data_IF_864829679341
#
_entry.id   IF_864829679341
#
_cell.length_a   1.000
_cell.length_b   1.000
_cell.length_c   1.000
_cell.angle_alpha   90.00
_cell.angle_beta   90.00
_cell.angle_gamma   90.00
#
_symmetry.space_group_name_H-M   'P 1'
#
loop_
_entity.id
_entity.type
_entity.pdbx_description
1 polymer ?
#
# COMPACT_ATOMS: atom_id res chain seq x y z
N UNK A 1 -27.43 14.85 -11.06
CA UNK A 1 -26.52 14.10 -9.73
C UNK A 1 -27.10 12.90 -10.15
N UNK A 2 -26.16 11.71 -10.78
CA UNK A 2 -27.30 10.62 -10.54
C UNK A 2 -27.20 10.34 -9.00
N UNK A 3 -27.98 9.29 -8.50
CA UNK A 3 -28.25 9.17 -7.19
C UNK A 3 -27.79 7.97 -6.78
N UNK A 4 -25.87 7.69 -6.54
CA UNK A 4 -25.59 6.33 -6.13
C UNK A 4 -26.15 5.83 -4.81
N UNK A 5 -27.36 5.70 -4.71
CA UNK A 5 -28.15 4.67 -3.97
C UNK A 5 -28.90 3.36 -4.22
N UNK A 6 -28.69 2.74 -4.94
CA UNK A 6 -29.66 1.96 -5.61
C UNK A 6 -28.67 0.40 -6.25
N UNK A 7 -27.85 0.40 -5.83
CA UNK A 7 -27.51 -1.09 -6.37
C UNK A 7 -27.45 -1.99 -5.36
N UNK A 8 -27.07 -1.83 -4.64
CA UNK A 8 -26.66 -2.82 -3.89
C UNK A 8 -27.10 -2.90 -2.27
N UNK A 9 -28.55 -3.61 -2.22
CA UNK A 9 -29.26 -3.11 -0.73
C UNK A 9 -29.14 -4.82 0.39
N UNK A 10 -28.27 -5.38 -0.07
CA UNK A 10 -28.01 -6.41 0.59
C UNK A 10 -26.83 -6.95 0.96
N UNK A 11 -26.48 -7.75 1.97
CA UNK A 11 -25.28 -8.39 1.83
C UNK A 11 -25.45 -9.89 1.24
N UNK A 12 -25.96 -10.62 0.37
CA UNK A 12 -26.37 -11.40 -0.13
C UNK A 12 -25.91 -11.25 -1.91
N UNK A 13 -26.93 -10.00 -1.86
CA UNK A 13 -26.69 -8.94 -3.34
C UNK A 13 -25.12 -8.43 -3.77
N UNK A 14 -24.30 -8.17 -2.05
CA UNK A 14 -22.86 -7.70 -2.44
C UNK A 14 -22.17 -9.01 -2.96
N UNK A 15 -22.20 -10.14 -2.50
CA UNK A 15 -21.21 -11.28 -2.68
C UNK A 15 -21.93 -12.26 -3.95
N UNK A 16 -23.05 -11.94 -4.34
CA UNK A 16 -23.58 -12.46 -5.86
C UNK A 16 -22.80 -11.48 -6.72
N UNK A 17 -22.92 -10.60 -6.40
CA UNK A 17 -22.40 -9.71 -7.45
C UNK A 17 -20.83 -9.44 -7.58
N UNK A 18 -20.06 -9.60 -6.54
CA UNK A 18 -18.58 -10.07 -6.63
C UNK A 18 -18.28 -11.03 -7.24
N UNK A 19 -19.12 -12.44 -6.79
CA UNK A 19 -18.74 -13.84 -7.62
C UNK A 19 -19.16 -13.84 -9.35
N UNK A 20 -20.36 -13.09 -9.26
CA UNK A 20 -20.49 -12.91 -10.91
C UNK A 20 -19.91 -12.00 -11.31
N UNK A 21 -18.83 -10.61 -11.44
CA UNK A 21 -17.67 -10.18 -11.68
C UNK A 21 -16.71 -11.26 -11.71
N UNK A 22 -16.29 -12.05 -10.76
CA UNK A 22 -15.37 -12.76 -10.70
C UNK A 22 -15.38 -13.83 -11.67
N UNK A 23 -16.60 -14.45 -12.11
CA UNK A 23 -16.44 -15.68 -12.52
C UNK A 23 -17.00 -15.24 -14.08
N UNK A 24 -17.30 -14.36 -14.39
CA UNK A 24 -17.83 -13.62 -15.99
C UNK A 24 -16.97 -13.16 -16.15
N UNK A 25 -16.27 -12.12 -16.29
CA UNK A 25 -15.54 -10.92 -15.99
C UNK A 25 -14.04 -11.22 -16.14
N UNK A 26 -13.68 -11.60 -15.02
CA UNK A 26 -12.10 -12.23 -14.26
C UNK A 26 -11.89 -12.89 -14.98
N UNK A 27 -12.47 -14.36 -14.51
CA UNK A 27 -11.92 -15.38 -15.05
C UNK A 27 -11.61 -16.25 -16.49
N UNK A 28 -12.83 -16.12 -16.79
CA UNK A 28 -12.46 -16.62 -18.31
C UNK A 28 -11.79 -15.45 -19.41
N UNK A 29 -11.39 -14.55 -18.82
CA UNK A 29 -10.47 -13.63 -19.19
C UNK A 29 -9.17 -13.69 -19.41
N UNK A 30 -8.67 -13.87 -17.76
CA UNK A 30 -7.55 -14.66 -17.81
C UNK A 30 -7.28 -16.18 -17.89
N UNK A 31 -8.53 -16.58 -17.92
CA UNK A 31 -8.33 -18.45 -18.59
C UNK A 31 -7.69 -17.93 -19.80
N UNK A 32 -8.65 -17.48 -21.40
CA UNK A 32 -8.61 -16.61 -22.57
C UNK A 32 -6.87 -16.22 -22.71
N UNK A 33 -6.63 -15.17 -21.60
CA UNK A 33 -5.26 -14.59 -21.53
C UNK A 33 -3.99 -15.68 -21.40
N UNK A 34 -3.96 -16.63 -20.40
CA UNK A 34 -2.96 -17.20 -19.98
C UNK A 34 -3.01 -18.27 -20.40
N UNK A 35 -4.00 -19.00 -21.39
CA UNK A 35 -4.49 -20.39 -22.24
C UNK A 35 -4.74 -21.34 -21.36
N UNK A 36 -4.89 -21.53 -19.64
CA UNK A 36 -4.97 -22.55 -19.15
C UNK A 36 -5.40 -21.78 -17.71
N UNK A 37 -6.05 -22.64 -16.70
CA UNK A 37 -6.85 -22.69 -15.84
C UNK A 37 -5.38 -21.10 -14.66
N UNK A 38 -6.40 -19.95 -14.56
CA UNK A 38 -5.46 -18.96 -13.75
C UNK A 38 -4.82 -19.72 -12.50
N UNK A 39 -5.45 -20.50 -11.77
CA UNK A 39 -5.16 -20.64 -10.24
C UNK A 39 -4.23 -21.60 -10.60
N UNK A 40 -4.33 -22.85 -11.64
CA UNK A 40 -2.99 -23.60 -12.04
C UNK A 40 -1.83 -23.01 -12.87
N UNK A 41 -2.00 -21.85 -13.00
CA UNK A 41 -0.66 -20.92 -14.04
C UNK A 41 -0.20 -20.40 -12.77
N UNK A 42 -0.70 -19.98 -11.61
CA UNK A 42 -0.39 -19.04 -10.40
C UNK A 42 0.42 -20.07 -9.65
N UNK A 43 -0.26 -21.33 -9.24
CA UNK A 43 0.46 -22.01 -8.69
C UNK A 43 2.06 -22.38 -9.89
N UNK A 44 1.70 -22.98 -10.30
CA UNK A 44 2.93 -23.23 -11.17
C UNK A 44 3.89 -21.96 -11.46
N UNK A 45 3.54 -20.51 -11.70
CA UNK A 45 4.55 -19.86 -11.89
C UNK A 45 5.14 -18.88 -10.08
N UNK A 46 4.31 -19.61 -9.15
CA UNK A 46 5.05 -19.46 -7.77
C UNK A 46 5.94 -20.06 -7.57
N UNK A 47 5.65 -21.46 -7.79
CA UNK A 47 6.54 -23.01 -7.69
C UNK A 47 7.50 -22.81 -8.72
N UNK A 48 7.26 -23.18 -9.95
CA UNK A 48 8.49 -22.65 -10.47
C UNK A 48 10.21 -22.34 -10.17
N UNK A 49 10.14 -21.09 -9.93
CA UNK A 49 11.27 -20.22 -8.93
C UNK A 49 11.12 -20.62 -7.51
N UNK A 50 12.44 -20.94 -7.10
CA UNK A 50 12.47 -21.05 -5.13
C UNK A 50 12.81 -19.60 -4.69
N UNK A 51 13.33 -18.75 -5.52
CA UNK A 51 13.54 -17.29 -5.32
C UNK A 51 12.16 -16.58 -4.81
N UNK A 52 10.75 -17.07 -5.21
CA UNK A 52 9.31 -16.40 -5.07
C UNK A 52 9.19 -16.83 -3.98
N UNK A 53 9.39 -18.13 -3.88
CA UNK A 53 9.06 -18.84 -2.52
C UNK A 53 9.53 -18.04 -1.39
N UNK A 54 11.47 -18.12 -1.26
CA UNK A 54 11.94 -17.41 -0.37
C UNK A 54 11.22 -15.56 -0.38
N UNK A 55 11.20 -15.37 -1.08
CA UNK A 55 10.60 -13.83 -1.22
C UNK A 55 9.30 -13.68 -0.80
N UNK A 56 8.49 -14.96 -0.81
CA UNK A 56 6.97 -14.60 -0.16
C UNK A 56 7.13 -15.18 1.13
N UNK A 57 7.74 -15.74 1.67
CA UNK A 57 8.08 -16.13 3.10
C UNK A 57 8.81 -14.85 4.04
N UNK A 58 9.33 -14.13 3.12
CA UNK A 58 10.53 -12.92 3.47
C UNK A 58 9.13 -12.14 3.88
N UNK A 59 8.49 -11.67 2.65
CA UNK A 59 7.42 -10.60 2.71
C UNK A 59 6.52 -11.09 3.81
N UNK A 60 5.66 -12.36 4.21
CA UNK A 60 4.83 -13.32 5.42
C UNK A 60 5.55 -12.55 6.61
N UNK A 61 6.96 -13.21 7.00
CA UNK A 61 7.88 -12.87 8.23
C UNK A 61 7.69 -11.54 8.60
N UNK A 62 8.44 -9.94 7.68
CA UNK A 62 8.16 -9.10 7.91
C UNK A 62 6.71 -8.43 8.41
N UNK A 63 5.77 -9.06 7.95
CA UNK A 63 4.04 -8.79 7.83
C UNK A 63 4.25 -9.40 9.57
N UNK A 64 4.42 -10.36 9.67
CA UNK A 64 3.49 -11.01 10.41
C UNK A 64 4.37 -9.87 11.98
N UNK A 65 6.06 -9.89 11.89
CA UNK A 65 6.79 -9.02 12.81
C UNK A 65 6.11 -7.58 12.99
N UNK A 66 5.81 -7.56 11.69
CA UNK A 66 5.09 -5.68 11.68
C UNK A 66 4.07 -5.82 12.66
N UNK A 67 2.88 -6.83 12.35
CA UNK A 67 1.81 -6.91 13.12
C UNK A 67 2.06 -7.17 14.90
N UNK A 68 3.23 -8.08 15.40
CA UNK A 68 3.31 -8.00 16.21
C UNK A 68 4.11 -6.93 17.23
N UNK A 69 5.21 -6.15 16.62
CA UNK A 69 5.27 -4.92 17.30
C UNK A 69 4.55 -3.95 17.40
N UNK A 70 3.13 -3.92 16.22
CA UNK A 70 2.06 -2.64 16.61
C UNK A 70 1.43 -3.87 17.33
N UNK A 71 1.09 -4.44 18.37
CA UNK A 71 0.30 -5.27 18.69
C UNK A 71 0.82 -4.97 20.46
N UNK A 72 2.53 -5.39 20.12
CA UNK A 72 2.68 -4.96 21.61
C UNK A 72 3.20 -3.20 22.25
N UNK A 73 3.26 -2.18 21.35
CA UNK A 73 2.83 -1.05 21.36
C UNK A 73 1.55 -0.32 21.63
N UNK A 74 0.72 -1.06 20.88
CA UNK A 74 -0.76 -0.64 21.39
C UNK A 74 -0.68 -1.18 22.90
N UNK A 75 -0.44 -2.49 23.24
CA UNK A 75 -0.85 -2.96 24.50
C UNK A 75 0.10 -1.96 25.91
N UNK A 76 0.90 -1.89 25.51
CA UNK A 76 1.85 -1.06 25.96
C UNK A 76 1.50 0.53 26.11
N UNK A 77 0.83 0.88 25.27
CA UNK A 77 0.52 2.56 25.48
C UNK A 77 -0.77 2.40 26.48
N UNK A 78 -2.10 1.15 25.73
CA UNK A 78 -3.05 1.16 26.41
C UNK A 78 -2.48 0.54 27.99
N UNK A 79 -1.92 0.15 28.69
CA UNK A 79 -1.27 -0.62 30.08
C UNK A 79 -0.72 0.72 30.43
N UNK A 80 -0.19 1.83 30.27
CA UNK A 80 0.17 3.18 30.83
C UNK A 80 -0.44 4.17 30.56
N UNK A 81 -1.90 4.32 29.61
CA UNK A 81 -2.93 4.88 29.92
C UNK A 81 -2.35 6.59 29.09
N UNK A 82 -1.35 6.03 28.08
CA UNK A 82 -0.81 6.85 27.11
C UNK A 82 -1.33 6.93 25.55
N UNK A 83 -1.92 8.21 25.18
CA UNK A 83 -2.50 8.25 24.18
C UNK A 83 -1.66 7.90 22.99
N UNK A 84 -2.40 7.06 21.98
CA UNK A 84 -1.65 6.34 21.09
C UNK A 84 -1.89 7.00 19.38
N UNK A 85 -0.17 7.64 19.20
CA UNK A 85 -0.26 8.28 18.07
C UNK A 85 -0.62 8.05 16.51
N UNK A 86 -0.99 8.05 16.15
CA UNK A 86 -2.01 6.99 15.01
C UNK A 86 -0.97 7.34 13.77
N UNK A 87 0.30 8.86 13.93
CA UNK A 87 0.85 8.73 12.95
C UNK A 87 1.72 7.58 13.12
N UNK A 88 2.44 7.29 14.25
CA UNK A 88 3.03 5.78 14.41
C UNK A 88 2.67 4.85 13.63
N UNK A 89 1.20 4.50 13.44
CA UNK A 89 0.72 3.08 12.72
C UNK A 89 1.22 3.30 11.34
N UNK A 90 0.25 4.26 11.03
CA UNK A 90 1.42 4.77 9.71
C UNK A 90 2.39 4.81 9.05
N UNK A 91 3.64 5.14 9.65
CA UNK A 91 5.08 4.75 9.44
C UNK A 91 5.74 3.33 9.89
N UNK A 92 5.20 2.56 10.76
CA UNK A 92 4.99 0.86 10.53
C UNK A 92 4.74 0.11 9.27
N UNK A 93 3.74 1.22 8.54
CA UNK A 93 2.72 0.17 7.43
C UNK A 93 3.35 0.59 6.31
N UNK A 94 4.14 2.00 6.40
CA UNK A 94 5.19 2.76 5.39
C UNK A 94 6.30 1.99 5.49
N UNK A 95 6.69 1.62 6.56
CA UNK A 95 8.50 1.12 6.73
C UNK A 95 8.06 -0.48 6.11
N UNK A 96 7.16 -1.09 6.10
CA UNK A 96 7.02 -2.57 6.08
C UNK A 96 6.50 -2.28 3.89
N UNK A 97 5.82 -1.83 3.59
CA UNK A 97 5.46 -1.37 2.38
C UNK A 97 7.29 -0.95 2.04
N UNK A 98 8.25 -0.25 2.20
CA UNK A 98 9.22 0.33 1.78
C UNK A 98 10.55 -0.77 1.33
N UNK A 99 10.51 -1.63 3.11
CA UNK A 99 10.83 -3.16 2.58
C UNK A 99 10.60 -4.27 1.28
N UNK A 100 9.25 -4.33 1.59
CA UNK A 100 8.70 -5.56 0.79
C UNK A 100 8.89 -4.66 -1.27
N UNK A 101 8.58 -3.84 -1.39
CA UNK A 101 8.77 -2.98 -2.54
C UNK A 101 10.43 -3.23 -2.92
N UNK A 102 11.30 -2.80 -2.03
CA UNK A 102 12.66 -2.84 -2.28
C UNK A 102 13.24 -4.03 -2.75
N UNK A 103 13.09 -5.41 -1.97
CA UNK A 103 13.05 -6.60 -2.02
C UNK A 103 12.53 -7.07 -3.37
N UNK A 104 11.30 -6.80 -3.37
CA UNK A 104 10.80 -7.35 -4.58
C UNK A 104 11.03 -6.46 -5.68
N UNK A 105 11.52 -4.91 -6.58
CA UNK A 105 11.94 -4.71 -7.22
C UNK A 105 13.66 -5.05 -7.54
N UNK A 106 14.47 -5.93 -6.14
CA UNK A 106 15.63 -6.41 -6.53
C UNK A 106 15.92 -7.69 -7.04
N UNK A 107 14.45 -8.36 -6.15
CA UNK A 107 14.87 -10.06 -6.65
C UNK A 107 13.57 -10.49 -7.77
N UNK A 108 12.18 -9.76 -7.98
CA UNK A 108 11.83 -10.27 -8.88
C UNK A 108 10.55 -9.21 -9.24
N UNK A 109 10.59 -8.38 -10.05
CA UNK A 109 9.90 -6.97 -10.39
C UNK A 109 8.29 -7.49 -10.79
N UNK A 110 8.62 -8.77 -11.17
CA UNK A 110 6.88 -9.73 -11.66
C UNK A 110 6.30 -10.07 -11.07
N UNK A 111 6.87 -10.87 -9.49
CA UNK A 111 6.32 -10.83 -8.65
C UNK A 111 5.53 -9.73 -7.91
N UNK A 112 6.59 -9.44 -7.27
CA UNK A 112 5.91 -8.05 -6.80
C UNK A 112 4.70 -7.06 -7.59
N UNK A 113 4.95 -6.81 -8.79
CA UNK A 113 4.10 -6.91 -9.68
C UNK A 113 2.37 -7.25 -9.62
N UNK A 114 2.43 -8.46 -9.69
CA UNK A 114 1.01 -9.33 -9.65
C UNK A 114 0.95 -9.31 -8.19
N UNK A 115 1.71 -9.53 -6.89
CA UNK A 115 1.40 -9.19 -5.73
C UNK A 115 0.87 -7.84 -5.62
N UNK A 116 1.24 -6.59 -6.08
CA UNK A 116 0.89 -5.00 -5.55
C UNK A 116 -0.32 -5.15 -6.42
N UNK A 117 -0.86 -5.77 -7.58
CA UNK A 117 -2.71 -5.20 -8.36
C UNK A 117 -3.27 -6.61 -7.20
N UNK A 118 -2.53 -7.15 -6.94
CA UNK A 118 -3.59 -8.14 -6.32
C UNK A 118 -4.43 -7.44 -4.71
N UNK A 119 -3.06 -7.11 -3.91
CA UNK A 119 -3.11 -6.34 -2.71
C UNK A 119 -4.14 -5.01 -2.61
N UNK A 120 -3.94 -4.20 -4.01
CA UNK A 120 -4.61 -3.34 -4.29
C UNK A 120 -6.02 -3.79 -4.28
N UNK A 121 -6.23 -4.43 -5.54
CA UNK A 121 -7.93 -4.91 -5.64
C UNK A 121 -8.45 -5.40 -3.73
N UNK A 122 -7.40 -6.01 -3.13
CA UNK A 122 -7.94 -6.35 -1.55
C UNK A 122 -8.11 -5.10 -1.14
N UNK A 123 -7.59 -4.13 -0.60
CA UNK A 123 -8.02 -3.24 -0.32
C UNK A 123 -8.69 -2.52 -0.71
N UNK A 124 -9.31 -2.19 -1.95
CA UNK A 124 -10.30 -1.84 -2.44
C UNK A 124 -11.62 -2.71 -1.82
N UNK A 125 -11.61 -3.62 -2.17
CA UNK A 125 -12.67 -5.16 -1.41
C UNK A 125 -13.08 -4.73 -0.07
N UNK A 126 -11.68 -4.31 1.15
CA UNK A 126 -12.25 -4.39 2.45
C UNK A 126 -12.66 -3.27 2.36
N UNK A 127 -12.28 -2.18 1.36
CA UNK A 127 -13.37 -0.64 1.46
C UNK A 127 -14.32 -0.66 1.17
N UNK A 128 -14.93 -1.32 0.31
CA UNK A 128 -16.33 -1.67 0.11
C UNK A 128 -16.89 -2.41 0.76
N UNK A 129 -16.28 -3.64 1.69
CA UNK A 129 -17.04 -3.96 2.35
C UNK A 129 -17.27 -3.04 4.14
N UNK A 130 -16.14 -2.46 4.22
CA UNK A 130 -16.14 -1.68 5.18
C UNK A 130 -17.60 -0.38 4.88
N UNK A 131 -17.54 0.28 3.79
CA UNK A 131 -18.37 1.35 3.92
C UNK A 131 -19.58 0.97 3.32
N UNK A 132 -20.21 -0.11 2.79
CA UNK A 132 -21.59 -1.05 2.79
C UNK A 132 -21.60 -2.08 4.12
N UNK A 133 -21.16 -1.92 4.90
CA UNK A 133 -20.95 -2.54 6.62
C UNK A 133 -21.57 -4.00 6.09
N UNK A 134 -20.91 -4.71 4.80
CA UNK A 134 -21.35 -5.79 5.02
C UNK A 134 -21.14 -6.96 5.52
N UNK A 135 -21.64 -8.01 6.30
CA UNK A 135 -21.48 -8.81 7.24
C UNK A 135 -21.21 -9.81 6.58
N UNK A 136 -20.25 -10.86 7.68
CA UNK A 136 -20.06 -10.25 8.91
C UNK A 136 -18.89 -9.69 9.01
N UNK A 137 -18.22 -9.39 8.46
CA UNK A 137 -16.83 -8.47 8.08
C UNK A 137 -16.83 -6.93 8.56
N UNK A 138 -17.73 -6.26 8.06
CA UNK A 138 -18.20 -4.82 7.83
C UNK A 138 -17.85 -3.81 8.88
N UNK A 139 -18.75 -4.34 10.17
CA UNK A 139 -18.14 -3.93 11.43
C UNK A 139 -17.09 -4.18 12.10
N UNK A 140 -16.81 -5.43 12.13
CA UNK A 140 -14.96 -5.54 12.44
C UNK A 140 -14.13 -5.10 11.72
N UNK A 141 -14.02 -4.75 10.23
CA UNK A 141 -13.01 -3.79 9.60
C UNK A 141 -13.55 -2.44 9.65
N UNK A 142 -14.13 -2.10 10.00
CA UNK A 142 -14.77 -0.17 10.15
C UNK A 142 -14.29 -0.16 11.87
N UNK A 143 -14.67 -0.86 12.56
CA UNK A 143 -13.65 -0.29 13.94
C UNK A 143 -12.17 -0.92 14.50
N UNK A 144 -12.00 -1.86 13.51
CA UNK A 144 -10.60 -1.93 13.48
C UNK A 144 -9.81 -0.96 12.93
N UNK A 145 -10.55 -0.22 11.49
CA UNK A 145 -9.76 0.93 10.38
C UNK A 145 -10.29 2.47 11.23
N UNK A 146 -11.53 2.56 12.72
CA UNK A 146 -11.28 3.56 13.28
C UNK A 146 -9.84 3.86 14.53
N UNK A 147 -9.19 2.65 14.64
CA UNK A 147 -7.74 2.90 15.63
C UNK A 147 -7.19 3.40 14.36
N UNK A 148 -7.27 3.25 13.31
CA UNK A 148 -5.68 3.83 12.14
C UNK A 148 -6.09 5.21 11.52
N UNK A 149 -7.69 5.64 11.86
CA UNK A 149 -8.42 6.79 11.09
C UNK A 149 -7.46 8.04 11.50
N UNK A 150 -6.82 9.13 10.64
CA UNK A 150 -6.15 10.31 11.23
C UNK A 150 -7.40 11.42 10.91
N UNK A 151 -7.19 12.53 11.76
CA UNK A 151 -8.14 13.45 11.35
C UNK A 151 -8.50 14.34 10.08
N UNK A 152 -7.52 13.71 9.24
CA UNK A 152 -7.59 13.93 7.88
C UNK A 152 -8.37 12.82 6.73
N UNK A 153 -8.80 11.90 7.84
CA UNK A 153 -9.39 10.68 6.77
C UNK A 153 -10.85 10.31 7.29
N UNK A 154 -11.14 11.57 8.64
CA UNK A 154 -12.62 11.44 8.89
C UNK A 154 -13.80 11.14 8.20
N UNK A 155 -14.03 10.05 8.43
CA UNK A 155 -15.86 9.60 7.55
C UNK A 155 -15.44 9.46 5.78
N UNK A 156 -13.92 9.16 5.35
CA UNK A 156 -13.88 9.44 3.83
C UNK A 156 -12.74 7.85 3.48
N UNK A 157 -12.96 7.79 2.18
CA UNK A 157 -12.09 6.21 2.16
C UNK A 157 -10.29 6.74 2.57
N UNK A 158 -10.14 5.02 2.41
CA UNK A 158 -8.95 5.27 3.13
C UNK A 158 -7.84 5.27 2.00
N UNK A 159 -7.76 6.83 1.59
CA UNK A 159 -6.77 7.30 0.09
C UNK A 159 -5.43 7.12 1.12
N UNK A 160 -4.85 7.31 1.98
CA UNK A 160 -3.46 7.23 2.54
C UNK A 160 -2.79 6.29 2.20
N UNK A 161 -3.73 4.73 2.34
CA UNK A 161 -2.94 3.41 2.51
C UNK A 161 -2.79 2.73 0.74
N UNK A 162 -4.13 3.31 0.39
CA UNK A 162 -4.07 2.95 -1.24
C UNK A 162 -2.96 3.56 -1.97
N UNK A 163 -3.18 5.06 -2.16
CA UNK A 163 -2.69 5.89 -2.42
C UNK A 163 -0.44 5.76 -2.67
N UNK A 164 -0.56 5.42 -0.99
CA UNK A 164 1.37 4.68 -0.57
C UNK A 164 1.10 3.57 -1.75
N UNK A 165 0.48 2.48 -1.72
CA UNK A 165 0.49 1.45 -2.56
C UNK A 165 0.33 2.07 -4.19
N UNK A 166 -0.02 2.20 -4.72
CA UNK A 166 -0.02 3.00 -5.91
C UNK A 166 0.94 3.47 -5.96
N UNK A 167 1.25 4.24 -5.59
CA UNK A 167 2.76 5.29 -5.52
C UNK A 167 3.67 4.83 -5.84
N UNK A 168 3.97 3.44 -4.90
CA UNK A 168 4.93 2.58 -4.89
C UNK A 168 5.12 1.87 -6.25
N UNK A 169 3.81 1.30 -6.39
CA UNK A 169 3.91 0.46 -7.66
C UNK A 169 3.99 1.15 -8.84
N UNK A 170 3.86 2.53 -9.36
CA UNK A 170 2.89 3.09 -10.30
C UNK A 170 4.46 2.81 -11.20
N UNK A 171 5.28 3.21 -10.50
CA UNK A 171 6.93 2.92 -11.56
C UNK A 171 7.41 2.08 -11.71
N UNK A 172 7.14 0.77 -10.70
CA UNK A 172 7.10 -0.42 -11.11
C UNK A 172 6.44 -0.89 -12.26
N UNK A 173 5.13 -0.24 -12.03
CA UNK A 173 4.16 -0.69 -13.43
C UNK A 173 5.01 -0.61 -15.16
N UNK A 174 5.21 0.71 -15.01
CA UNK A 174 5.40 1.26 -16.57
C UNK A 174 6.61 1.35 -16.69
N UNK A 175 8.06 0.76 -15.83
CA UNK A 175 9.53 1.20 -15.51
C UNK A 175 9.83 -0.20 -16.13
N UNK A 176 10.64 -0.19 -17.44
CA UNK A 176 11.64 -1.61 -18.07
C UNK A 176 12.11 -1.78 -16.92
N UNK A 177 12.16 -3.24 -17.02
CA UNK A 177 13.02 -4.42 -15.99
C UNK A 177 14.25 -3.59 -16.24
N UNK A 178 14.96 -3.54 -17.44
CA UNK A 178 16.38 -2.80 -17.56
C UNK A 178 16.82 -1.46 -16.49
N UNK A 179 15.93 -0.57 -16.13
CA UNK A 179 15.44 0.53 -15.53
C UNK A 179 15.49 0.88 -13.88
N UNK A 180 15.70 0.08 -13.46
CA UNK A 180 16.33 0.10 -12.04
C UNK A 180 15.60 1.17 -11.10
N UNK A 181 16.24 2.34 -11.17
CA UNK A 181 16.32 3.78 -11.03
C UNK A 181 15.00 4.28 -10.99
N UNK A 182 14.24 3.78 -11.88
CA UNK A 182 13.08 4.73 -12.88
C UNK A 182 12.07 3.63 -11.63
N UNK A 183 12.20 2.30 -11.32
CA UNK A 183 11.13 1.78 -10.62
C UNK A 183 11.42 2.10 -9.30
N UNK A 184 12.83 2.27 -8.56
CA UNK A 184 12.93 2.64 -7.75
C UNK A 184 12.47 4.41 -7.09
N UNK A 185 12.28 4.81 -8.41
CA UNK A 185 11.35 6.21 -8.26
C UNK A 185 10.20 6.35 -6.71
N UNK A 186 9.52 5.50 -6.73
CA UNK A 186 7.91 5.48 -5.75
C UNK A 186 8.46 5.76 -4.64
N UNK A 187 9.73 4.58 -4.08
CA UNK A 187 10.48 4.67 -2.79
C UNK A 187 10.99 6.10 -2.46
N UNK A 188 11.88 6.25 -3.48
CA UNK A 188 12.80 7.65 -3.50
C UNK A 188 11.80 8.49 -2.99
N UNK A 189 10.27 8.89 -4.02
CA UNK A 189 9.57 10.32 -3.49
C UNK A 189 9.02 9.95 -2.33
N UNK A 190 8.27 8.74 -2.22
CA UNK A 190 7.33 8.24 -1.11
C UNK A 190 7.77 7.82 0.10
N UNK A 191 8.90 7.32 0.29
CA UNK A 191 9.91 6.92 1.72
C UNK A 191 10.64 8.23 2.01
N UNK A 192 11.73 8.42 0.86
CA UNK A 192 12.77 9.15 1.12
C UNK A 192 12.58 10.55 1.24
N UNK A 193 12.19 11.06 0.36
CA UNK A 193 11.28 12.49 -0.30
C UNK A 193 10.14 13.18 0.91
N UNK A 194 8.93 12.35 1.04
CA UNK A 194 8.17 12.62 2.06
C UNK A 194 9.20 12.80 3.45
N UNK A 195 9.57 11.54 4.05
CA UNK A 195 10.16 11.71 5.25
C UNK A 195 11.25 13.23 5.45
N UNK A 196 11.73 14.10 4.66
CA UNK A 196 12.85 14.77 4.54
C UNK A 196 11.97 15.93 4.68
N UNK A 197 10.67 15.81 3.76
CA UNK A 197 10.18 17.13 3.57
C UNK A 197 9.14 17.45 5.13
N UNK A 198 8.65 16.12 5.53
CA UNK A 198 8.11 16.07 7.11
C UNK A 198 9.22 17.06 8.21
N UNK A 199 10.28 15.86 7.90
CA UNK A 199 11.03 16.55 9.11
C UNK A 199 11.65 17.98 8.84
N UNK A 200 11.94 18.23 7.88
CA UNK A 200 12.18 19.60 7.48
C UNK A 200 11.26 21.07 8.16
N UNK A 201 10.16 20.45 7.14
CA UNK A 201 9.07 21.14 6.99
C UNK A 201 8.13 21.37 8.46
N UNK A 202 8.93 20.34 9.46
CA UNK A 202 8.01 20.50 10.98
C UNK A 202 8.99 20.70 11.57
N UNK A 203 10.42 21.05 11.65
CA UNK A 203 11.68 21.82 12.06
C UNK A 203 12.06 23.13 12.07
N UNK A 204 11.38 23.40 10.60
CA UNK A 204 12.52 24.83 10.36
C UNK A 204 11.55 25.47 9.29
N UNK A 205 10.41 25.11 9.06
CA UNK A 205 9.03 25.47 8.18
C UNK A 205 8.70 26.80 8.28
N UNK A 206 8.84 27.60 7.18
CA UNK A 206 7.91 29.28 7.17
C UNK A 206 6.89 29.37 6.98
N UNK A 207 7.68 29.40 5.62
CA UNK A 207 6.46 29.73 4.44
C UNK A 207 5.67 28.39 4.30
N UNK A 208 4.13 28.72 4.27
CA UNK A 208 3.14 27.32 4.28
C UNK A 208 2.72 27.89 2.70
N UNK A 209 2.38 26.42 2.30
CA UNK A 209 1.73 26.45 0.78
C UNK A 209 0.42 26.99 1.09
N UNK A 210 -0.49 27.77 0.05
CA UNK A 210 -1.92 28.48 0.71
C UNK A 210 -2.62 27.29 0.96
N UNK A 211 -3.43 27.12 1.70
CA UNK A 211 -4.45 26.07 2.12
C UNK A 211 -3.74 24.93 2.36
N UNK A 212 -2.43 24.54 3.27
CA UNK A 212 -2.20 23.61 3.65
C UNK A 212 -1.27 24.10 4.55
N UNK A 213 -1.04 22.75 5.60
CA UNK A 213 -0.04 22.94 6.50
C UNK A 213 1.21 22.39 6.14
N UNK A 214 1.49 22.24 4.84
CA UNK A 214 3.45 22.32 4.21
C UNK A 214 3.62 23.23 3.93
N UNK A 215 5.20 23.48 4.03
CA UNK A 215 6.05 24.50 3.85
C UNK A 215 6.95 24.42 2.86
N UNK A 216 7.24 25.49 1.97
CA UNK A 216 7.92 25.24 1.01
C UNK A 216 9.37 24.74 1.52
N UNK A 217 9.87 24.96 2.58
CA UNK A 217 11.47 24.88 2.95
C UNK A 217 11.16 22.93 3.03
N UNK A 218 10.05 22.52 3.27
CA UNK A 218 9.90 20.87 3.44
C UNK A 218 10.05 20.97 1.71
N UNK A 219 9.25 21.20 1.46
CA UNK A 219 9.27 20.80 -0.15
C UNK A 219 10.52 20.99 -1.03
N UNK A 220 11.31 21.70 -0.28
CA UNK A 220 12.81 21.76 -0.98
C UNK A 220 13.73 20.87 -0.25
N UNK A 221 13.80 20.48 0.64
CA UNK A 221 14.32 19.40 1.47
C UNK A 221 13.75 18.24 0.17
N UNK A 222 12.42 18.05 0.84
CA UNK A 222 12.17 16.79 0.15
C UNK A 222 12.58 16.52 -1.49
N UNK A 223 12.78 17.36 -2.04
CA UNK A 223 13.48 17.54 -3.55
C UNK A 223 15.09 17.45 -3.44
N UNK A 224 16.09 18.70 -2.52
CA UNK A 224 17.37 18.01 -2.39
C UNK A 224 17.51 16.52 -1.69
N UNK A 225 16.97 16.12 -0.84
CA UNK A 225 17.35 14.80 -0.37
C UNK A 225 17.40 13.79 -1.80
N UNK A 226 16.07 13.70 -2.48
CA UNK A 226 15.89 12.61 -3.70
C UNK A 226 16.54 12.78 -4.43
N UNK A 227 17.23 14.46 -5.08
CA UNK A 227 18.65 14.46 -5.74
C UNK A 227 20.11 13.62 -5.22
N UNK A 228 20.32 14.54 -4.13
CA UNK A 228 21.26 13.83 -3.16
C UNK A 228 21.27 12.32 -3.25
N UNK A 229 20.11 11.73 -3.04
CA UNK A 229 20.21 9.91 -2.98
C UNK A 229 20.20 8.82 -4.39
N UNK A 230 19.29 10.30 -5.55
CA UNK A 230 19.87 9.67 -6.46
C UNK A 230 21.30 9.75 -6.93
N UNK A 231 21.69 10.58 -6.71
CA UNK A 231 23.29 10.72 -7.49
C UNK A 231 24.42 9.71 -6.37
N UNK A 232 23.63 9.76 -5.38
CA UNK A 232 24.55 8.69 -4.56
C UNK A 232 24.23 7.54 -5.31
N UNK A 233 22.72 7.01 -5.04
CA UNK A 233 22.82 5.41 -6.12
C UNK A 233 23.81 5.57 -7.50
N UNK A 234 24.02 6.56 -8.14
CA UNK A 234 24.61 6.38 -9.02
C UNK A 234 26.11 6.03 -9.05
N UNK A 235 26.61 6.93 -8.09
CA UNK A 235 27.80 7.01 -7.88
C UNK A 235 28.79 5.84 -6.94
N UNK A 236 27.87 4.85 -6.12
CA UNK A 236 27.95 3.70 -5.82
C UNK A 236 27.61 2.24 -6.06
N UNK A 237 25.73 2.72 -7.23
CA UNK A 237 25.58 1.39 -7.54
C UNK A 237 25.93 1.28 -8.67
N UNK A 238 27.16 1.04 -9.51
CA UNK A 238 28.98 0.53 -10.36
C UNK A 238 28.83 -0.73 -9.72
#
# INVERSE_FOLDING_TARGET
MIPWSTAIKSTTQFYISLVTIFSIVFFPRAYYFLNQNPFIWLFNYIFHKSHRIYLLLFWFTVSLLSLLIVNIHLRYATANNITYEKTILRKYFHFLAIIVYTSGILFDTHLLTMCSVAFIVLLLLLECIKIKRVAPLGDIIRNAWNMYENEKDIGTIMFSHIFLIIGLSYPVWIADDSKRLAQLSGIISVGIGDSAASIVGSKVGIYKWPGTKRTLEGSLAGLITQFLFITCLRYFGK
#
